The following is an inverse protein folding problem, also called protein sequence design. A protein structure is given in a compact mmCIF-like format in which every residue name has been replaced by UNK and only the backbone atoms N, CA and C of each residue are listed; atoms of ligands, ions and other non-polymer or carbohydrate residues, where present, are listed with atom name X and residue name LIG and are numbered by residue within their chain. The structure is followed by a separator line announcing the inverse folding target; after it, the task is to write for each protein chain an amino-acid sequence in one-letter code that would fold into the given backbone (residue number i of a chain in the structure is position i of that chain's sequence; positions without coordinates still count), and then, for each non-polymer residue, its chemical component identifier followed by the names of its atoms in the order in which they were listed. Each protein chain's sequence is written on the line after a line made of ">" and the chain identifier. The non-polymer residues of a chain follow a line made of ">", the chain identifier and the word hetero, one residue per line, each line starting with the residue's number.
data_IF_622129660510
#
_entry.id   IF_622129660510
#
_cell.length_a   1.000
_cell.length_b   1.000
_cell.length_c   1.000
_cell.angle_alpha   90.00
_cell.angle_beta   90.00
_cell.angle_gamma   90.00
#
_symmetry.space_group_name_H-M   'P 1'
#
loop_
_entity.id
_entity.type
_entity.pdbx_description
1 polymer ?
#
# COMPACT_ATOMS: atom_id res chain seq x y z
N UNK A 1 -25.05 9.96 18.25
CA UNK A 1 -24.01 11.09 18.99
C UNK A 1 -22.87 9.97 19.15
N UNK A 2 -21.85 10.58 18.31
CA UNK A 2 -20.47 10.24 18.27
C UNK A 2 -19.47 10.76 19.63
N UNK A 3 -18.86 9.65 20.31
CA UNK A 3 -17.78 10.37 21.30
C UNK A 3 -17.01 11.05 21.26
N UNK A 4 -16.66 12.30 22.10
CA UNK A 4 -15.90 13.54 21.79
C UNK A 4 -14.37 12.96 22.19
N UNK A 5 -13.60 12.43 22.06
CA UNK A 5 -12.20 11.99 22.62
C UNK A 5 -11.39 13.74 23.18
N UNK A 6 -11.14 13.95 23.91
CA UNK A 6 -10.24 15.35 24.33
C UNK A 6 -8.94 14.26 24.58
N UNK A 7 -7.91 15.20 23.84
CA UNK A 7 -6.05 15.14 23.90
C UNK A 7 -5.71 16.20 23.87
N UNK A 8 -4.45 16.32 24.94
CA UNK A 8 -3.56 17.45 25.03
C UNK A 8 -2.74 17.53 24.17
N UNK A 9 -2.35 18.51 23.15
CA UNK A 9 -1.36 18.58 22.13
C UNK A 9 -0.81 20.47 22.43
N UNK A 10 0.04 20.23 23.14
CA UNK A 10 1.12 21.74 23.18
C UNK A 10 0.24 22.37 24.40
N UNK A 11 -0.38 21.52 25.31
CA UNK A 11 -1.23 22.51 26.22
C UNK A 11 -2.41 23.35 26.03
N UNK A 12 -2.64 22.72 24.66
CA UNK A 12 -4.47 23.10 24.43
C UNK A 12 -4.87 21.64 23.95
N UNK A 13 -6.09 21.76 24.65
CA UNK A 13 -7.70 20.63 24.59
C UNK A 13 -8.04 20.80 23.33
N UNK A 14 -7.90 19.89 22.51
CA UNK A 14 -8.52 19.71 21.26
C UNK A 14 -9.55 18.75 21.01
N UNK A 15 -10.81 19.23 20.91
CA UNK A 15 -12.19 18.02 21.28
C UNK A 15 -11.97 17.34 19.63
N UNK A 16 -11.80 16.30 19.27
CA UNK A 16 -12.03 15.16 17.90
C UNK A 16 -13.32 14.21 18.39
N UNK A 17 -13.65 14.39 17.28
CA UNK A 17 -14.87 13.35 17.25
C UNK A 17 -14.23 11.47 16.86
N UNK A 18 -14.82 10.86 17.77
CA UNK A 18 -13.58 9.63 17.83
C UNK A 18 -13.78 8.69 17.33
N UNK A 19 -14.48 8.87 15.47
CA UNK A 19 -13.83 8.13 14.40
C UNK A 19 -12.18 8.53 14.33
N UNK A 20 -11.47 7.72 14.77
CA UNK A 20 -9.96 8.00 14.54
C UNK A 20 -9.71 7.84 11.98
N UNK A 21 -9.90 9.50 12.27
CA UNK A 21 -9.69 9.79 11.23
C UNK A 21 -8.34 8.97 10.82
N UNK A 22 -8.27 8.37 9.15
CA UNK A 22 -6.85 8.09 8.48
C UNK A 22 -5.98 9.57 8.73
N UNK A 23 -4.48 9.21 8.89
CA UNK A 23 -3.63 9.86 8.60
C UNK A 23 -3.76 11.35 7.43
N UNK A 24 -4.49 10.80 6.20
CA UNK A 24 -4.99 11.64 5.68
C UNK A 24 -5.74 12.53 5.59
N UNK A 25 -6.92 12.11 6.06
CA UNK A 25 -8.28 12.69 7.14
C UNK A 25 -7.62 13.69 7.97
N UNK A 26 -6.85 13.93 8.84
CA UNK A 26 -6.41 14.24 9.99
C UNK A 26 -5.76 15.51 9.17
N UNK A 27 -4.90 15.44 8.21
CA UNK A 27 -4.09 16.09 7.82
C UNK A 27 -4.68 17.23 6.65
N UNK A 28 -6.41 16.49 6.23
CA UNK A 28 -7.28 17.50 5.69
C UNK A 28 -8.46 18.70 6.44
N UNK A 29 -7.89 18.31 7.36
CA UNK A 29 -8.97 18.95 8.36
C UNK A 29 -8.05 20.93 8.49
N UNK A 30 -6.47 20.36 9.05
CA UNK A 30 -5.88 21.92 8.89
C UNK A 30 -5.22 22.26 7.71
N UNK A 31 -5.67 22.25 6.36
CA UNK A 31 -5.01 22.80 5.27
C UNK A 31 -5.77 22.83 4.66
N UNK A 32 -5.31 24.75 4.17
CA UNK A 32 -6.40 24.79 3.03
C UNK A 32 -6.16 24.07 1.30
N UNK A 33 -7.53 24.47 0.40
CA UNK A 33 -7.65 24.31 -0.12
C UNK A 33 -6.16 23.73 -1.58
N UNK A 34 -5.02 24.55 -1.22
CA UNK A 34 -4.62 24.73 -2.24
C UNK A 34 -3.70 23.81 -1.76
N UNK A 35 -2.92 23.55 -0.45
CA UNK A 35 -2.46 22.82 0.36
C UNK A 35 -2.55 21.31 -0.44
N UNK A 36 -4.20 21.07 -0.06
CA UNK A 36 -4.41 19.88 -0.32
C UNK A 36 -4.50 19.51 -1.37
N UNK A 37 -4.41 20.35 -2.46
CA UNK A 37 -3.84 20.33 -3.87
C UNK A 37 -2.85 19.57 -3.99
N UNK A 38 -1.64 20.53 -3.54
CA UNK A 38 -0.52 19.96 -3.71
C UNK A 38 -0.33 18.80 -3.09
N UNK A 39 -0.83 18.78 -1.83
CA UNK A 39 -0.33 16.96 -1.33
C UNK A 39 -0.78 16.09 -1.92
N UNK A 40 -2.27 15.91 -2.41
CA UNK A 40 -2.59 15.02 -3.92
C UNK A 40 -1.97 15.14 -4.69
N UNK A 41 -1.85 16.23 -5.24
CA UNK A 41 -1.02 15.60 -6.60
C UNK A 41 0.81 15.20 -6.33
N UNK A 42 1.65 15.33 -4.96
CA UNK A 42 2.83 14.49 -4.57
C UNK A 42 2.09 13.51 -4.09
N UNK A 43 0.93 12.92 -3.32
CA UNK A 43 0.69 11.54 -3.37
C UNK A 43 0.46 10.81 -4.88
N UNK A 44 -0.32 11.45 -5.36
CA UNK A 44 -0.45 11.22 -7.10
C UNK A 44 1.22 10.94 -7.99
N UNK A 45 2.00 11.56 -7.88
CA UNK A 45 2.93 11.21 -8.46
C UNK A 45 3.94 10.20 -8.05
N UNK A 46 3.75 10.34 -6.50
CA UNK A 46 4.48 9.38 -5.66
C UNK A 46 3.48 7.85 -6.22
N UNK A 47 2.37 7.56 -6.20
CA UNK A 47 2.00 6.44 -6.92
C UNK A 47 2.58 5.85 -8.25
N UNK A 48 2.45 6.71 -9.08
CA UNK A 48 3.08 6.72 -10.70
C UNK A 48 4.59 6.22 -10.36
N UNK A 49 5.23 7.01 -9.35
CA UNK A 49 6.69 6.04 -9.28
C UNK A 49 6.83 4.98 -8.85
N UNK A 50 6.04 4.60 -8.14
CA UNK A 50 5.82 3.47 -7.73
C UNK A 50 4.94 2.08 -8.09
N UNK A 51 4.21 2.50 -8.83
CA UNK A 51 3.73 1.27 -9.74
C UNK A 51 4.52 1.26 -10.77
N UNK A 52 5.16 1.97 -11.74
CA UNK A 52 6.01 1.91 -12.16
C UNK A 52 7.02 0.78 -11.70
N UNK A 53 7.28 1.55 -10.70
CA UNK A 53 8.93 0.57 -9.80
C UNK A 53 7.93 -1.32 -9.71
N UNK A 54 7.57 -1.11 -9.28
CA UNK A 54 6.37 -2.39 -8.83
C UNK A 54 5.78 -3.11 -10.15
N UNK A 55 5.80 -2.73 -11.65
CA UNK A 55 5.47 -3.65 -12.52
C UNK A 55 7.08 -3.75 -13.37
N UNK A 56 8.32 -3.04 -12.90
CA UNK A 56 9.25 -3.84 -13.52
C UNK A 56 9.46 -5.03 -12.78
N UNK A 57 9.41 -4.93 -11.58
CA UNK A 57 9.44 -6.04 -10.50
C UNK A 57 8.44 -7.63 -10.92
N UNK A 58 7.52 -7.15 -10.81
CA UNK A 58 6.69 -8.15 -11.21
C UNK A 58 6.82 -8.75 -12.42
N UNK A 59 7.10 -7.77 -13.85
CA UNK A 59 7.32 -8.46 -15.34
C UNK A 59 8.58 -9.33 -15.14
N UNK A 60 9.52 -8.97 -14.07
CA UNK A 60 10.71 -9.85 -13.76
C UNK A 60 10.35 -11.00 -13.26
N UNK A 61 9.33 -10.81 -12.38
CA UNK A 61 9.42 -12.40 -11.87
C UNK A 61 8.34 -13.51 -13.16
N UNK A 62 7.37 -12.56 -13.73
CA UNK A 62 7.02 -12.86 -14.44
C UNK A 62 7.52 -14.19 -15.98
N UNK A 63 9.26 -12.84 -16.23
CA UNK A 63 9.70 -13.16 -16.96
C UNK A 63 10.65 -14.94 -16.40
N UNK A 64 11.37 -14.95 -15.23
CA UNK A 64 11.90 -15.80 -14.19
C UNK A 64 11.16 -16.96 -14.40
N UNK A 65 9.63 -16.97 -14.31
CA UNK A 65 8.99 -18.51 -14.34
C UNK A 65 8.33 -18.64 -15.15
N UNK A 66 8.10 -17.77 -16.36
CA UNK A 66 7.13 -17.46 -17.68
C UNK A 66 5.74 -18.12 -16.88
N UNK A 67 4.95 -17.26 -15.96
CA UNK A 67 4.16 -17.72 -15.65
C UNK A 67 3.40 -16.54 -15.07
N UNK A 68 2.29 -16.02 -14.71
CA UNK A 68 1.35 -15.43 -14.04
C UNK A 68 1.92 -15.38 -12.51
N UNK A 69 1.16 -14.64 -11.76
CA UNK A 69 1.98 -14.72 -9.86
C UNK A 69 0.17 -16.20 -9.53
N UNK A 70 -0.41 -15.66 -10.49
CA UNK A 70 -1.44 -16.89 -9.72
C UNK A 70 -1.33 -17.86 -10.03
N UNK A 71 -0.80 -18.24 -10.81
CA UNK A 71 -0.02 -19.85 -11.63
C UNK A 71 0.75 -19.82 -11.00
N UNK A 72 1.97 -19.23 -10.32
CA UNK A 72 3.15 -19.84 -9.40
C UNK A 72 2.66 -20.07 -7.87
N UNK A 73 1.64 -18.87 -7.71
CA UNK A 73 0.99 -19.51 -6.26
C UNK A 73 0.24 -20.81 -6.51
N UNK A 74 -0.47 -21.23 -7.29
CA UNK A 74 -1.00 -22.66 -6.78
C UNK A 74 0.14 -23.76 -7.33
N UNK A 75 1.28 -23.34 -8.34
CA UNK A 75 1.63 -23.95 -8.18
C UNK A 75 2.81 -24.76 -6.72
N UNK A 76 2.92 -23.34 -5.83
CA UNK A 76 3.09 -23.48 -4.43
C UNK A 76 2.58 -24.49 -3.66
N UNK A 77 1.47 -24.27 -3.90
CA UNK A 77 0.23 -24.77 -2.97
C UNK A 77 0.02 -26.28 -3.31
N UNK A 78 0.34 -26.87 -4.15
CA UNK A 78 0.20 -28.19 -4.48
C UNK A 78 1.56 -28.59 -4.83
N UNK A 79 2.49 -28.06 -4.33
CA UNK A 79 3.75 -28.84 -4.04
C UNK A 79 3.50 -30.08 -3.15
N UNK A 80 3.60 -31.09 -2.94
CA UNK A 80 3.75 -32.30 -1.80
C UNK A 80 5.06 -32.46 -1.33
N UNK A 81 5.69 -32.30 -2.16
CA UNK A 81 7.07 -33.54 -2.06
C UNK A 81 8.41 -32.42 -1.38
N UNK A 82 8.41 -31.29 -2.06
CA UNK A 82 10.06 -30.69 -1.93
C UNK A 82 9.83 -29.77 -2.02
N UNK A 83 10.28 -28.80 -0.79
CA UNK A 83 10.49 -27.35 -0.73
C UNK A 83 11.74 -27.03 -0.97
N UNK A 84 11.47 -26.12 -2.59
CA UNK A 84 12.57 -24.98 -3.14
C UNK A 84 12.62 -23.90 -2.09
N UNK A 85 13.69 -23.67 -1.69
CA UNK A 85 13.31 -22.55 -0.65
C UNK A 85 13.79 -21.02 -1.83
N UNK A 86 14.23 -21.38 -2.52
CA UNK A 86 14.46 -20.38 -3.54
C UNK A 86 12.89 -19.76 -4.17
N UNK A 87 12.50 -20.69 -4.67
CA UNK A 87 10.40 -20.63 -5.28
C UNK A 87 10.13 -20.06 -3.90
N UNK A 88 10.11 -20.56 -2.21
CA UNK A 88 9.29 -20.39 -1.31
C UNK A 88 9.87 -18.84 -1.21
N UNK A 89 10.75 -18.26 -1.19
CA UNK A 89 11.20 -16.77 -1.17
C UNK A 89 10.58 -15.79 -2.07
N UNK A 90 10.58 -15.86 -3.40
CA UNK A 90 10.34 -15.75 -4.41
C UNK A 90 8.74 -16.00 -4.12
N UNK A 91 8.28 -16.51 -4.18
CA UNK A 91 6.60 -16.26 -3.65
C UNK A 91 6.28 -15.37 -2.30
N UNK A 92 6.87 -15.32 -1.64
CA UNK A 92 6.55 -13.94 -0.76
C UNK A 92 7.23 -13.15 -1.52
N UNK A 93 7.79 -12.79 -2.13
CA UNK A 93 8.86 -11.40 -2.47
C UNK A 93 7.70 -10.97 -3.76
N UNK A 94 7.35 -11.96 -4.67
CA UNK A 94 6.47 -11.45 -6.07
C UNK A 94 4.88 -11.01 -5.15
N UNK A 95 4.16 -11.99 -4.67
CA UNK A 95 3.22 -11.21 -3.65
C UNK A 95 3.12 -10.05 -2.77
N UNK A 96 4.17 -10.16 -2.34
CA UNK A 96 4.04 -8.35 -1.80
C UNK A 96 4.64 -7.75 -3.12
N UNK A 97 5.21 -7.61 -3.78
CA UNK A 97 5.06 -6.63 -5.18
C UNK A 97 3.55 -6.46 -5.49
N UNK A 98 3.12 -7.57 -5.73
CA UNK A 98 1.53 -7.27 -6.41
C UNK A 98 0.60 -6.78 -5.38
N UNK A 99 1.15 -6.60 -3.93
CA UNK A 99 0.13 -6.48 -3.00
C UNK A 99 0.42 -4.65 -2.79
N UNK A 100 1.53 -4.36 -3.18
CA UNK A 100 2.36 -3.50 -2.83
C UNK A 100 1.92 -2.71 -4.18
N UNK A 101 1.97 -3.17 -5.23
CA UNK A 101 1.20 -1.91 -7.07
C UNK A 101 -0.23 -1.95 -6.61
N UNK A 102 -1.03 -2.67 -6.43
CA UNK A 102 -2.16 -2.76 -5.81
C UNK A 102 -3.02 -1.80 -4.53
N UNK A 103 -1.93 -1.49 -4.26
CA UNK A 103 -1.95 -0.56 -3.07
C UNK A 103 -1.62 1.27 -3.16
N UNK A 104 -0.50 0.78 -4.18
CA UNK A 104 -0.15 2.57 -4.76
C UNK A 104 -1.30 2.62 -5.87
N UNK A 105 -1.98 2.31 -6.83
CA UNK A 105 -2.62 1.75 -8.02
C UNK A 105 -3.87 2.48 -7.77
N UNK A 106 -4.26 2.63 -6.28
CA UNK A 106 -6.07 3.30 -5.80
C UNK A 106 -5.44 4.87 -5.61
N UNK A 107 -3.89 5.77 -6.01
CA UNK A 107 -4.37 6.82 -6.16
C UNK A 107 -3.44 7.44 -6.82
N UNK A 108 -3.48 6.57 -8.37
CA UNK A 108 -2.98 7.08 -9.43
C UNK A 108 -4.70 7.27 -10.24
#
# INVERSE_FOLDING_TARGET
>A
MGEIIEYCHYGCYVKMPGKLLKPIDMAKIDLNKEEQKILQGFVHNKAEEKTGYYDEKIAGMKQKYDMDFSTFQNKIYLKEAEIDLEEWNDFVLWGSYVKAHRYWAQFC
#
